data_IF_025398418890
#
_entry.id   IF_025398418890
#
_cell.length_a   1.000
_cell.length_b   1.000
_cell.length_c   1.000
_cell.angle_alpha   90.00
_cell.angle_beta   90.00
_cell.angle_gamma   90.00
#
_symmetry.space_group_name_H-M   'P 1'
#
loop_
_entity.id
_entity.type
_entity.pdbx_description
1 polymer ?
#
# COMPACT_ATOMS: atom_id res chain seq x y z
N UNK A 1 20.94 -18.48 12.87
CA UNK A 1 22.10 -17.49 12.52
C UNK A 1 21.63 -16.60 10.91
N UNK A 2 20.99 -15.49 11.32
CA UNK A 2 20.23 -14.41 10.07
C UNK A 2 21.25 -14.39 9.60
N UNK A 3 21.36 -14.17 7.81
CA UNK A 3 22.34 -13.72 7.19
C UNK A 3 22.25 -12.49 7.03
N UNK A 4 23.28 -11.64 7.66
CA UNK A 4 22.95 -10.28 7.77
C UNK A 4 23.40 -9.41 6.63
N UNK A 5 22.26 -9.58 5.30
CA UNK A 5 22.56 -8.96 4.82
C UNK A 5 22.70 -7.56 4.17
N UNK A 6 23.26 -7.28 3.71
CA UNK A 6 24.13 -5.52 3.25
C UNK A 6 23.20 -4.34 3.76
N UNK A 7 22.55 -4.24 4.93
CA UNK A 7 21.80 -2.79 5.29
C UNK A 7 22.56 -2.02 5.75
N UNK A 8 22.00 -0.77 5.87
CA UNK A 8 21.17 -0.45 4.97
C UNK A 8 21.21 -0.38 3.50
N UNK A 9 20.03 -0.60 2.87
CA UNK A 9 19.32 -0.42 1.48
C UNK A 9 18.55 0.34 1.22
N UNK A 10 18.37 0.85 -0.32
CA UNK A 10 17.29 1.77 -0.82
C UNK A 10 16.61 1.06 -1.57
N UNK A 11 15.27 1.14 -1.50
CA UNK A 11 14.08 0.05 -2.53
C UNK A 11 13.85 1.57 -3.35
N UNK A 12 14.12 1.53 -4.64
CA UNK A 12 13.52 2.72 -5.29
C UNK A 12 12.35 2.55 -6.24
N UNK A 13 11.57 3.34 -6.50
CA UNK A 13 10.49 3.15 -7.86
C UNK A 13 10.54 4.53 -8.21
N UNK A 14 9.90 4.26 -9.55
CA UNK A 14 9.49 5.58 -10.30
C UNK A 14 8.28 5.64 -10.83
N UNK A 15 7.65 6.50 -10.27
CA UNK A 15 6.00 6.88 -10.43
C UNK A 15 5.78 7.80 -11.44
N UNK A 16 4.87 7.96 -11.89
CA UNK A 16 4.46 8.44 -13.19
C UNK A 16 2.58 8.53 -13.34
N UNK A 17 2.09 9.80 -13.51
CA UNK A 17 1.10 10.24 -13.47
C UNK A 17 0.56 10.08 -14.56
N UNK A 18 1.27 9.87 -15.74
CA UNK A 18 1.04 9.43 -16.95
C UNK A 18 2.50 8.66 -17.57
N UNK A 19 2.33 7.95 -18.89
CA UNK A 19 3.52 7.32 -19.33
C UNK A 19 4.19 8.14 -19.98
N UNK A 20 4.09 9.61 -20.43
CA UNK A 20 4.66 10.64 -20.93
C UNK A 20 5.35 11.86 -19.97
N UNK A 21 4.87 11.02 -18.82
CA UNK A 21 5.30 12.33 -17.43
C UNK A 21 6.95 12.25 -16.82
N UNK A 22 7.91 12.70 -16.44
CA UNK A 22 9.30 12.44 -16.40
C UNK A 22 9.34 11.45 -15.28
N UNK A 23 8.20 11.26 -14.48
CA UNK A 23 8.53 10.47 -13.55
C UNK A 23 8.69 10.94 -12.01
N UNK A 24 7.95 10.63 -10.74
CA UNK A 24 8.89 10.88 -9.67
C UNK A 24 9.35 9.54 -9.26
N UNK A 25 10.59 10.07 -8.83
CA UNK A 25 11.40 9.19 -8.31
C UNK A 25 11.01 8.87 -6.60
N UNK A 26 10.92 7.93 -6.21
CA UNK A 26 10.57 7.51 -4.97
C UNK A 26 11.63 6.54 -4.23
N UNK A 27 12.28 7.13 -3.38
CA UNK A 27 13.29 6.01 -2.27
C UNK A 27 12.24 5.56 -0.91
N UNK A 28 13.08 4.56 -0.93
CA UNK A 28 12.44 3.98 0.79
C UNK A 28 13.68 3.38 1.29
N UNK A 29 14.46 4.25 2.30
CA UNK A 29 15.42 3.30 2.71
C UNK A 29 14.92 1.92 4.23
N UNK A 30 15.80 0.71 3.86
CA UNK A 30 15.26 0.29 4.85
C UNK A 30 16.98 -0.21 5.38
N UNK A 31 16.49 -0.51 6.71
CA UNK A 31 17.93 -1.11 7.48
C UNK A 31 17.72 -2.82 7.91
N UNK A 32 16.68 -2.76 8.07
CA UNK A 32 16.68 -4.55 7.93
C UNK A 32 15.62 -5.65 7.48
N UNK A 33 15.74 -6.78 6.90
CA UNK A 33 15.22 -8.13 6.00
C UNK A 33 13.25 -7.37 6.34
N UNK A 34 13.03 -7.51 8.00
CA UNK A 34 11.33 -7.12 8.13
C UNK A 34 11.18 -5.91 7.42
N UNK A 35 11.71 -4.85 7.50
CA UNK A 35 11.43 -3.54 6.51
C UNK A 35 11.64 -3.73 4.99
N UNK A 36 12.44 -4.50 4.93
CA UNK A 36 12.50 -4.73 3.01
C UNK A 36 11.28 -5.46 3.09
N UNK A 37 10.50 -6.32 3.68
CA UNK A 37 9.21 -7.60 2.97
C UNK A 37 8.58 -6.70 3.37
N UNK A 38 8.35 -6.29 4.24
CA UNK A 38 7.18 -5.21 4.50
C UNK A 38 6.79 -4.00 3.79
N UNK A 39 8.08 -3.16 3.40
CA UNK A 39 7.98 -2.46 2.18
C UNK A 39 7.60 -3.21 0.69
N UNK A 40 7.84 -4.27 0.48
CA UNK A 40 7.84 -4.99 -0.57
C UNK A 40 6.24 -5.45 -0.58
N UNK A 41 5.65 -5.48 0.29
CA UNK A 41 4.34 -6.26 0.63
C UNK A 41 3.19 -5.19 0.43
N UNK A 42 3.61 -3.67 1.12
CA UNK A 42 3.21 -2.51 0.53
C UNK A 42 3.23 -2.24 -0.88
N UNK A 43 3.59 -2.54 -1.71
CA UNK A 43 4.16 -2.21 -2.70
C UNK A 43 3.15 -3.10 -4.31
N UNK A 44 3.48 -4.48 -3.37
CA UNK A 44 2.20 -5.97 -4.10
C UNK A 44 1.02 -5.12 -3.80
N UNK A 45 0.34 -4.76 -2.80
CA UNK A 45 -0.82 -3.86 -2.70
C UNK A 45 -1.11 -2.69 -3.86
N UNK A 46 -0.17 -2.17 -3.59
CA UNK A 46 -0.96 -1.07 -4.85
C UNK A 46 -0.38 -1.68 -6.17
N UNK A 47 0.25 -2.26 -6.49
CA UNK A 47 0.62 -3.02 -7.70
C UNK A 47 -0.64 -3.93 -7.93
N UNK A 48 -1.22 -4.88 -6.91
CA UNK A 48 -3.15 -5.42 -7.32
C UNK A 48 -3.62 -4.36 -7.24
N UNK A 49 -3.53 -3.34 -6.65
CA UNK A 49 -4.80 -2.34 -6.49
C UNK A 49 -4.96 -1.54 -8.44
N UNK A 50 -3.30 -1.10 -8.77
CA UNK A 50 -3.74 -0.63 -10.05
C UNK A 50 -3.83 -1.66 -11.38
N UNK A 51 -3.94 -2.86 -10.88
CA UNK A 51 -4.22 -4.48 -11.80
C UNK A 51 -5.80 -4.02 -11.91
N UNK A 52 -6.60 -3.36 -10.77
CA UNK A 52 -7.73 -3.36 -10.31
C UNK A 52 -8.12 -4.79 -10.35
N UNK A 53 -7.10 -5.82 -9.60
CA UNK A 53 -7.54 -7.37 -8.91
C UNK A 53 -7.69 -7.25 -7.92
N UNK A 54 -9.05 -7.65 -7.24
CA UNK A 54 -9.54 -7.33 -5.74
C UNK A 54 -9.09 -8.29 -4.81
N UNK A 55 -8.85 -9.70 -6.14
CA UNK A 55 -8.02 -11.27 -5.16
C UNK A 55 -6.89 -10.84 -4.55
N UNK A 56 -5.85 -10.49 -5.69
CA UNK A 56 -4.73 -10.01 -5.28
C UNK A 56 -4.49 -8.85 -4.09
N UNK A 57 -5.20 -8.16 -4.02
CA UNK A 57 -5.32 -7.10 -3.19
C UNK A 57 -5.78 -7.39 -1.87
N UNK A 58 -6.53 -8.65 -1.78
CA UNK A 58 -7.28 -9.25 -0.50
C UNK A 58 -6.03 -10.29 0.17
N UNK A 59 -4.89 -10.14 -0.93
CA UNK A 59 -4.07 -11.84 -0.44
C UNK A 59 -2.80 -10.56 0.38
N UNK A 60 -2.71 -9.51 -0.37
CA UNK A 60 -2.15 -8.58 0.56
C UNK A 60 -2.09 -8.36 1.87
N UNK A 61 -3.27 -8.56 2.32
CA UNK A 61 -3.94 -8.62 3.40
C UNK A 61 -3.52 -9.05 4.93
N UNK A 62 -3.60 -8.97 5.94
CA UNK A 62 -3.00 -9.80 7.04
C UNK A 62 -4.45 -9.90 7.61
N UNK A 63 -4.85 -11.17 7.94
CA UNK A 63 -6.51 -10.90 9.00
C UNK A 63 -5.98 -11.24 10.30
N UNK A 64 -7.41 -11.17 11.31
CA UNK A 64 -8.34 -9.83 11.14
C UNK A 64 -7.23 -8.69 10.90
N UNK A 65 -7.79 -7.88 9.47
CA UNK A 65 -7.22 -6.50 9.11
C UNK A 65 -8.03 -5.54 9.74
N UNK A 66 -7.40 -3.82 10.02
CA UNK A 66 -8.74 -3.20 10.29
C UNK A 66 -8.34 -1.80 9.21
N UNK A 67 -9.63 -1.25 9.17
CA UNK A 67 -9.11 0.12 8.40
C UNK A 67 -10.03 1.18 9.05
N UNK A 68 -9.21 2.55 8.85
CA UNK A 68 -9.64 3.59 9.41
C UNK A 68 -10.23 4.39 8.38
N UNK A 69 -11.03 4.92 7.88
CA UNK A 69 -11.58 5.65 7.23
C UNK A 69 -11.34 6.96 7.33
N UNK A 70 -11.34 8.24 6.50
CA UNK A 70 -11.38 9.69 6.26
C UNK A 70 -12.69 10.51 7.46
N UNK A 71 -13.37 9.29 7.42
CA UNK A 71 -14.86 10.08 8.25
C UNK A 71 -14.48 9.25 9.86
N UNK A 72 -13.57 8.78 10.22
CA UNK A 72 -13.07 8.16 11.43
C UNK A 72 -13.26 7.11 11.54
N UNK A 73 -14.35 6.13 10.45
CA UNK A 73 -14.83 4.67 10.74
C UNK A 73 -13.63 3.66 10.69
N UNK A 74 -14.37 3.10 11.85
CA UNK A 74 -13.43 1.68 12.11
C UNK A 74 -13.83 0.48 11.16
N UNK A 75 -12.80 -0.48 10.69
CA UNK A 75 -13.97 -1.27 9.88
C UNK A 75 -13.00 -2.23 10.25
N UNK A 76 -12.99 -3.83 10.75
CA UNK A 76 -12.37 -4.62 11.08
C UNK A 76 -13.14 -5.46 10.04
N UNK A 77 -12.13 -6.26 9.44
CA UNK A 77 -12.79 -7.86 8.76
C UNK A 77 -11.48 -9.21 8.99
N UNK A 78 -12.33 -10.37 9.30
CA UNK A 78 -11.94 -11.02 10.24
C UNK A 78 -11.48 -12.09 9.20
N UNK A 79 -12.07 -12.13 7.62
CA UNK A 79 -11.91 -12.71 6.62
C UNK A 79 -11.62 -11.89 5.26
N UNK A 80 -11.22 -12.34 4.28
CA UNK A 80 -11.11 -11.78 3.20
C UNK A 80 -12.55 -11.29 2.50
N UNK A 81 -13.74 -12.28 2.93
CA UNK A 81 -14.70 -12.14 1.97
C UNK A 81 -15.46 -10.97 1.98
N UNK A 82 -15.60 -9.78 2.58
CA UNK A 82 -15.72 -8.57 2.82
C UNK A 82 -15.59 -7.40 2.02
N UNK A 83 -13.37 -7.60 1.82
CA UNK A 83 -12.49 -6.90 1.28
C UNK A 83 -12.95 -6.33 0.00
N UNK A 84 -12.89 -5.40 -1.13
CA UNK A 84 -13.14 -5.48 -2.40
C UNK A 84 -13.86 -6.30 -3.09
N UNK A 85 -15.43 -6.87 -2.48
CA UNK A 85 -16.16 -7.71 -3.16
C UNK A 85 -15.95 -7.23 -5.29
N UNK A 86 -16.24 -8.59 -5.50
CA UNK A 86 -17.16 -8.67 -7.16
C UNK A 86 -17.58 -6.95 -8.01
N UNK A 87 -16.71 -6.64 -8.65
CA UNK A 87 -17.14 -4.78 -9.26
C UNK A 87 -16.59 -3.59 -8.59
N UNK A 88 -15.78 -3.90 -7.18
CA UNK A 88 -15.53 -2.89 -6.52
C UNK A 88 -14.55 -1.96 -7.69
N UNK A 89 -13.96 -2.24 -8.53
CA UNK A 89 -12.92 -1.39 -9.04
C UNK A 89 -13.92 -0.65 -10.18
N UNK A 90 -14.95 -1.47 -10.97
CA UNK A 90 -15.86 -0.98 -11.60
C UNK A 90 -16.37 0.49 -10.83
N UNK A 91 -16.91 0.00 -9.89
CA UNK A 91 -17.93 1.26 -9.28
C UNK A 91 -17.38 2.37 -8.78
N UNK A 92 -15.82 1.87 -8.38
CA UNK A 92 -14.38 2.59 -7.63
C UNK A 92 -14.72 4.02 -9.18
N UNK A 93 -14.08 3.01 -10.19
CA UNK A 93 -13.64 3.73 -11.28
C UNK A 93 -15.04 4.75 -11.74
N UNK A 94 -16.17 4.11 -11.89
CA UNK A 94 -17.13 4.86 -12.08
C UNK A 94 -17.62 6.21 -11.39
N UNK A 95 -17.50 5.93 -9.78
CA UNK A 95 -17.16 7.06 -9.10
C UNK A 95 -16.37 8.71 -9.17
N UNK A 96 -15.37 7.59 -9.25
CA UNK A 96 -13.92 8.97 -8.99
C UNK A 96 -13.14 9.01 -10.59
N UNK A 97 -13.61 8.29 -11.25
CA UNK A 97 -12.60 8.76 -12.93
C UNK A 97 -11.01 7.72 -12.00
N UNK A 98 -11.29 7.13 -11.28
CA UNK A 98 -9.92 6.43 -10.68
C UNK A 98 -9.67 5.50 -12.16
N UNK A 99 -7.87 5.39 -12.40
CA UNK A 99 -7.48 5.20 -13.68
C UNK A 99 -6.12 4.26 -12.45
N UNK A 100 -5.10 4.72 -11.66
CA UNK A 100 -4.45 4.65 -11.22
C UNK A 100 -4.15 5.36 -10.11
N UNK A 101 -3.01 4.44 -8.78
CA UNK A 101 -2.14 5.08 -7.71
C UNK A 101 -0.78 5.37 -8.03
N UNK A 102 -0.67 6.13 -7.34
CA UNK A 102 1.52 6.39 -7.73
C UNK A 102 1.64 6.30 -5.93
N UNK A 103 2.81 6.12 -5.59
CA UNK A 103 3.66 6.40 -4.90
C UNK A 103 3.86 8.17 -4.14
N UNK A 104 3.98 8.43 -3.45
CA UNK A 104 4.28 9.92 -3.44
C UNK A 104 5.23 10.02 -1.75
N UNK A 105 5.12 8.84 -0.88
CA UNK A 105 5.99 9.04 -0.07
C UNK A 105 6.08 7.52 0.47
N UNK A 106 7.14 6.78 0.81
CA UNK A 106 7.34 5.36 1.89
C UNK A 106 8.01 5.76 2.83
N UNK A 107 7.83 5.74 3.72
CA UNK A 107 9.02 6.15 4.87
C UNK A 107 8.66 5.09 6.16
N UNK A 108 9.43 3.88 6.87
CA UNK A 108 10.25 3.93 7.63
C UNK A 108 9.88 3.98 9.06
N UNK A 109 8.64 3.70 9.97
CA UNK A 109 8.46 4.84 11.00
C UNK A 109 9.35 3.88 12.05
N UNK A 110 9.28 2.69 12.10
CA UNK A 110 10.30 1.70 13.47
C UNK A 110 9.63 0.63 13.19
N UNK A 111 10.44 -0.74 13.31
CA UNK A 111 10.75 -2.05 13.05
C UNK A 111 10.43 -3.08 14.21
N UNK A 112 9.99 -4.26 14.16
CA UNK A 112 10.76 -5.30 14.90
C UNK A 112 10.80 -6.73 13.88
N UNK A 113 11.27 -7.64 14.50
CA UNK A 113 11.42 -8.99 13.48
C UNK A 113 10.12 -9.11 12.73
N UNK A 114 8.97 -9.22 13.23
CA UNK A 114 7.73 -9.57 12.96
C UNK A 114 7.16 -8.07 12.38
N UNK A 115 7.19 -7.22 12.94
CA UNK A 115 6.14 -6.08 12.30
C UNK A 115 6.72 -4.24 12.35
N UNK A 116 6.67 -4.29 11.21
CA UNK A 116 7.17 -2.21 10.86
C UNK A 116 5.47 -1.80 10.69
N UNK A 117 5.73 -0.27 11.05
CA UNK A 117 5.08 1.22 11.17
C UNK A 117 5.74 1.51 9.92
N UNK A 118 4.85 2.17 8.69
CA UNK A 118 5.15 2.81 7.42
C UNK A 118 4.23 4.42 7.55
N UNK A 119 4.84 5.17 6.94
CA UNK A 119 4.48 6.31 6.59
C UNK A 119 4.09 6.39 5.11
N UNK A 120 3.16 6.47 4.92
CA UNK A 120 3.06 6.88 3.29
C UNK A 120 2.23 8.09 3.05
N UNK A 121 2.31 8.70 1.68
CA UNK A 121 0.98 8.95 1.17
C UNK A 121 1.51 8.54 -0.49
N UNK A 122 0.39 8.35 -0.77
CA UNK A 122 -0.17 8.00 -1.97
C UNK A 122 -1.27 9.13 -3.01
N UNK A 123 -0.83 9.19 -4.35
CA UNK A 123 -1.96 9.70 -4.94
C UNK A 123 -2.53 8.94 -5.93
N UNK A 124 -3.87 9.34 -6.13
CA UNK A 124 -5.04 9.32 -7.22
C UNK A 124 -5.04 9.68 -8.61
N UNK A 125 -4.95 8.81 -10.07
CA UNK A 125 -5.06 9.98 -10.95
C UNK A 125 -6.10 9.57 -11.79
N UNK A 126 -6.47 10.35 -12.83
CA UNK A 126 -7.30 9.89 -14.12
C UNK A 126 -6.16 9.49 -14.67
N UNK A 127 -6.88 8.62 -16.17
CA UNK A 127 -6.61 8.08 -17.29
C UNK A 127 -5.55 9.16 -17.96
N UNK A 128 -6.22 10.64 -17.53
CA UNK A 128 -5.66 11.85 -19.05
C UNK A 128 -4.00 12.38 -17.99
N UNK A 129 -3.78 11.67 -16.73
CA UNK A 129 -3.01 12.77 -15.37
C UNK A 129 -3.54 13.00 -14.80
N UNK A 130 -5.24 13.81 -14.66
CA UNK A 130 -5.33 14.53 -13.67
C UNK A 130 -5.65 14.18 -11.99
N UNK A 131 -5.24 14.84 -11.07
CA UNK A 131 -5.21 14.49 -9.73
C UNK A 131 -6.84 14.33 -9.32
N UNK A 132 -6.53 13.07 -8.92
CA UNK A 132 -7.68 13.19 -8.35
C UNK A 132 -7.70 13.55 -6.50
N UNK A 133 -6.81 13.39 -5.70
CA UNK A 133 -6.42 13.50 -4.77
C UNK A 133 -5.13 12.74 -4.15
N UNK A 134 -4.55 13.59 -2.83
CA UNK A 134 -3.42 12.88 -2.55
C UNK A 134 -3.67 12.46 -0.87
N UNK A 135 -2.92 11.50 -0.22
CA UNK A 135 -3.78 10.42 0.84
C UNK A 135 -2.86 10.08 1.67
N UNK A 136 -2.11 11.37 2.40
CA UNK A 136 -0.99 10.50 3.77
C UNK A 136 -1.74 9.77 4.25
N UNK A 137 -1.11 8.55 5.23
CA UNK A 137 -1.28 7.03 5.28
C UNK A 137 -0.51 6.72 6.46
N UNK A 138 -1.18 6.15 7.85
CA UNK A 138 -0.13 5.23 8.47
C UNK A 138 -0.66 3.63 8.21
N UNK A 139 0.30 2.80 7.55
CA UNK A 139 0.07 1.64 7.75
C UNK A 139 0.80 0.69 8.79
N UNK A 140 0.40 -0.23 9.44
CA UNK A 140 0.96 -1.10 9.81
C UNK A 140 0.94 -2.72 9.15
N UNK A 141 2.19 -3.03 9.09
CA UNK A 141 2.49 -4.76 8.74
C UNK A 141 3.00 -5.19 9.19
N UNK A 142 2.63 -6.61 9.09
CA UNK A 142 2.86 -7.53 9.95
C UNK A 142 3.51 -8.87 9.34
N UNK A 143 4.15 -9.34 10.17
CA UNK A 143 4.64 -11.25 9.86
C UNK A 143 3.68 -12.17 10.26
N UNK A 144 2.72 -12.58 9.31
CA UNK A 144 1.99 -14.15 10.27
C UNK A 144 2.23 -14.97 8.98
N UNK A 145 2.53 -15.84 10.03
CA UNK A 145 2.58 -17.87 9.18
C UNK A 145 3.26 -17.40 8.25
N UNK A 146 4.72 -16.93 8.01
CA UNK A 146 5.64 -16.86 6.66
C UNK A 146 4.64 -15.53 5.85
N UNK A 147 4.05 -15.09 6.20
CA UNK A 147 3.01 -13.85 4.76
C UNK A 147 3.31 -12.65 5.31
N UNK A 148 3.80 -11.37 4.98
CA UNK A 148 3.82 -10.24 5.31
C UNK A 148 3.06 -9.66 4.61
N UNK A 149 2.21 -8.80 5.16
CA UNK A 149 0.38 -8.30 4.79
C UNK A 149 0.76 -7.34 5.32
N UNK A 150 -0.36 -6.28 4.86
CA UNK A 150 -1.14 -5.18 6.07
C UNK A 150 -2.04 -5.22 6.75
N UNK A 151 -1.91 -5.03 7.62
CA UNK A 151 -2.50 -5.31 9.48
C UNK A 151 -3.50 -4.28 9.93
N UNK A 152 -3.35 -3.31 9.58
CA UNK A 152 -4.16 -2.08 9.94
C UNK A 152 -3.91 -1.01 8.29
N UNK A 153 -4.46 -0.16 8.16
CA UNK A 153 -4.38 1.12 7.58
C UNK A 153 -5.30 2.18 8.51
N UNK A 154 -4.52 3.40 8.27
CA UNK A 154 -5.46 4.66 8.55
C UNK A 154 -5.52 5.46 7.56
N UNK A 155 -6.05 5.78 6.59
CA UNK A 155 -6.09 6.62 5.81
C UNK A 155 -7.23 7.89 5.31
N UNK A 156 -6.70 9.15 4.76
CA UNK A 156 -7.83 10.03 4.18
C UNK A 156 -8.17 9.58 2.89
N UNK A 157 -7.69 8.49 2.65
CA UNK A 157 -8.84 8.13 0.99
C UNK A 157 -10.16 7.00 1.36
N UNK A 158 -11.27 7.88 1.17
CA UNK A 158 -12.03 7.26 0.64
C UNK A 158 -12.28 6.18 -0.86
#
# INVERSE_FOLDING_TARGET
MQSHGDYPKDIVTVERSTEQSDGKRVVTAVANQSEEKAVLAAMSFMDAFNAADPKAARECLNYPHARVGADGTLVISETADNQMPAGFFSIFQQRTGWNHSCWDLREVIQSSETKVHLKVTFSRYRADGSLIGTYPSIWVMTEQDGHWGIKMRSSFAA
#
